data_IF_460227252077
#
_entry.id   IF_460227252077
#
_cell.length_a   1.000
_cell.length_b   1.000
_cell.length_c   1.000
_cell.angle_alpha   90.00
_cell.angle_beta   90.00
_cell.angle_gamma   90.00
#
_symmetry.space_group_name_H-M   'P 1'
#
loop_
_entity.id
_entity.type
_entity.pdbx_description
1 polymer ?
#
# COMPACT_ATOMS: atom_id res chain seq x y z
N UNK A 1 64.26 24.46 11.43
CA UNK A 1 63.50 25.30 10.12
C UNK A 1 62.89 23.95 9.20
N UNK A 2 63.07 22.75 8.93
CA UNK A 2 62.77 22.14 7.72
C UNK A 2 61.61 21.11 8.42
N UNK A 3 61.12 20.60 10.04
CA UNK A 3 60.36 20.17 10.62
C UNK A 3 59.17 21.36 11.17
N UNK A 4 59.79 22.24 10.89
CA UNK A 4 58.68 23.56 10.99
C UNK A 4 57.74 23.61 9.56
N UNK A 5 58.39 23.72 8.18
CA UNK A 5 57.90 23.95 7.56
C UNK A 5 56.91 22.41 6.97
N UNK A 6 57.83 21.53 7.70
CA UNK A 6 56.81 20.06 6.72
C UNK A 6 55.38 20.36 7.55
N UNK A 7 55.52 20.53 8.92
CA UNK A 7 54.43 20.56 9.91
C UNK A 7 53.05 21.92 9.15
N UNK A 8 53.77 22.98 8.68
CA UNK A 8 52.92 23.53 8.04
C UNK A 8 52.22 23.25 7.32
N UNK A 9 52.86 22.71 6.02
CA UNK A 9 52.53 22.02 5.02
C UNK A 9 52.05 21.02 4.93
N UNK A 10 51.72 20.45 5.89
CA UNK A 10 51.25 18.96 6.29
C UNK A 10 50.02 19.37 6.66
N UNK A 11 49.45 20.29 7.70
CA UNK A 11 48.69 20.53 8.58
C UNK A 11 47.63 21.58 7.11
N UNK A 12 48.52 22.28 6.51
CA UNK A 12 47.56 22.78 5.10
C UNK A 12 46.48 21.80 4.23
N UNK A 13 47.46 20.60 3.74
CA UNK A 13 47.46 19.37 3.12
C UNK A 13 46.42 18.87 3.80
N UNK A 14 46.45 18.28 5.09
CA UNK A 14 45.29 17.54 6.06
C UNK A 14 44.03 18.33 5.81
N UNK A 15 44.39 19.73 5.85
CA UNK A 15 42.57 20.81 6.12
C UNK A 15 42.00 20.79 4.92
N UNK A 16 43.03 20.97 3.74
CA UNK A 16 42.32 20.68 1.83
C UNK A 16 41.71 19.69 1.75
N UNK A 17 42.27 18.48 2.66
CA UNK A 17 42.06 17.21 2.05
C UNK A 17 40.68 16.70 2.98
N UNK A 18 41.06 17.43 4.25
CA UNK A 18 39.74 17.21 4.75
C UNK A 18 38.33 17.80 4.30
N UNK A 19 38.60 19.15 3.71
CA UNK A 19 37.42 19.70 3.13
C UNK A 19 36.81 19.19 1.89
N UNK A 20 37.78 18.64 0.93
CA UNK A 20 37.40 18.31 -0.11
C UNK A 20 36.55 16.79 0.51
N UNK A 21 36.71 15.56 1.21
CA UNK A 21 36.42 14.65 1.55
C UNK A 21 34.82 15.41 2.06
N UNK A 22 35.10 15.96 2.83
CA UNK A 22 33.53 16.37 4.09
C UNK A 22 32.61 16.96 2.82
N UNK A 23 33.28 17.83 2.00
CA UNK A 23 32.55 18.35 0.61
C UNK A 23 31.73 17.24 -0.15
N UNK A 24 32.75 16.05 -1.07
CA UNK A 24 32.65 14.84 -1.82
C UNK A 24 31.16 14.39 -0.61
N UNK A 25 31.77 13.43 0.68
CA UNK A 25 30.70 12.81 1.44
C UNK A 25 28.83 14.08 1.65
N UNK A 26 29.20 15.46 1.73
CA UNK A 26 27.73 16.00 1.41
C UNK A 26 27.33 15.62 -0.18
N UNK A 27 28.02 15.91 -0.65
CA UNK A 27 27.36 15.72 -1.99
C UNK A 27 26.99 13.90 -2.37
N UNK A 28 27.12 13.12 -1.43
CA UNK A 28 27.16 11.78 -2.05
C UNK A 28 26.09 11.39 -0.84
N UNK A 29 25.90 12.03 -0.10
CA UNK A 29 24.87 11.97 0.45
C UNK A 29 23.03 12.48 0.34
N UNK A 30 23.53 13.51 -0.03
CA UNK A 30 22.54 14.67 -0.98
C UNK A 30 22.11 13.61 -1.98
N UNK A 31 22.69 13.14 -2.75
CA UNK A 31 22.52 12.64 -3.99
C UNK A 31 22.14 10.95 -3.91
N UNK A 32 22.20 10.59 -2.75
CA UNK A 32 21.25 9.01 -1.87
C UNK A 32 20.04 9.60 -1.49
N UNK A 33 19.73 10.57 -0.89
CA UNK A 33 18.40 11.15 -0.34
C UNK A 33 17.57 11.61 -0.97
N UNK A 34 18.12 11.88 -1.90
CA UNK A 34 17.00 12.55 -3.41
C UNK A 34 16.66 11.34 -4.09
N UNK A 35 17.77 10.31 -4.69
CA UNK A 35 17.79 9.32 -6.26
C UNK A 35 16.96 8.15 -5.13
N UNK A 36 17.70 7.75 -3.86
CA UNK A 36 16.92 6.29 -3.05
C UNK A 36 16.07 6.98 -1.93
N UNK A 37 16.28 7.39 -0.97
CA UNK A 37 15.30 8.10 0.03
C UNK A 37 13.92 8.34 -0.27
N UNK A 38 14.28 9.41 -0.83
CA UNK A 38 12.74 9.95 -1.20
C UNK A 38 11.54 9.06 -2.27
N UNK A 39 12.25 8.45 -2.99
CA UNK A 39 10.81 7.25 -3.72
C UNK A 39 10.62 6.53 -3.07
N UNK A 40 11.58 5.80 -1.81
CA UNK A 40 11.00 4.54 -1.07
C UNK A 40 10.48 5.51 -0.41
N UNK A 41 10.34 6.70 0.48
CA UNK A 41 8.90 7.41 1.49
C UNK A 41 7.84 7.09 0.54
N UNK A 42 7.97 7.71 -0.27
CA UNK A 42 7.01 8.21 -1.38
C UNK A 42 5.96 6.91 -1.57
N UNK A 43 6.83 5.61 -2.01
CA UNK A 43 6.32 4.30 -2.19
C UNK A 43 5.21 3.47 -0.63
N UNK A 44 6.43 3.73 0.74
CA UNK A 44 5.85 3.83 1.63
C UNK A 44 4.35 4.35 2.09
N UNK A 45 4.47 5.50 1.87
CA UNK A 45 3.37 6.66 2.37
C UNK A 45 2.20 5.97 1.47
N UNK A 46 2.43 5.90 0.00
CA UNK A 46 1.64 5.19 -1.13
C UNK A 46 0.62 3.99 -0.62
N UNK A 47 1.96 2.91 -0.28
CA UNK A 47 1.69 1.28 0.67
C UNK A 47 0.49 1.99 2.12
N UNK A 48 0.28 2.51 2.83
CA UNK A 48 0.05 3.34 3.93
C UNK A 48 -1.59 3.67 3.94
N UNK A 49 -1.59 4.90 2.70
CA UNK A 49 -2.68 5.37 2.36
C UNK A 49 -3.35 4.41 1.73
N UNK A 50 -3.12 3.26 0.77
CA UNK A 50 -4.07 2.57 -0.33
C UNK A 50 -4.10 1.04 1.30
N UNK A 51 -3.75 0.97 2.15
CA UNK A 51 -3.97 0.30 3.56
C UNK A 51 -5.08 1.25 4.13
N UNK A 52 -5.65 2.22 3.87
CA UNK A 52 -6.32 3.11 5.51
C UNK A 52 -8.00 2.78 4.53
N UNK A 53 -7.62 2.70 3.12
CA UNK A 53 -9.00 2.79 1.86
C UNK A 53 -8.89 2.18 0.54
N UNK A 54 -8.72 0.85 0.57
CA UNK A 54 -7.92 -0.11 -0.63
C UNK A 54 -8.83 0.12 -1.82
N UNK A 55 -10.33 0.28 -1.36
CA UNK A 55 -11.27 0.33 -2.39
C UNK A 55 -11.28 1.61 -3.49
N UNK A 56 -10.38 2.41 -2.79
CA UNK A 56 -10.44 3.69 -3.78
C UNK A 56 -9.29 3.71 -4.78
N UNK A 57 -9.91 3.46 -5.88
CA UNK A 57 -8.66 3.57 -6.90
C UNK A 57 -7.66 4.79 -7.29
N UNK A 58 -8.05 6.16 -6.21
CA UNK A 58 -7.54 7.24 -6.54
C UNK A 58 -6.12 7.18 -5.19
N UNK A 59 -5.61 5.77 -4.59
CA UNK A 59 -5.28 5.45 -3.79
C UNK A 59 -4.02 4.49 -4.12
N UNK A 60 -3.69 4.03 -5.42
CA UNK A 60 -2.81 3.62 -6.01
C UNK A 60 -1.50 4.43 -6.78
N UNK A 61 -0.21 3.83 -6.62
CA UNK A 61 1.05 4.75 -6.32
C UNK A 61 0.24 4.87 -8.28
N UNK A 62 1.16 6.34 -8.72
CA UNK A 62 1.27 6.22 -9.95
C UNK A 62 2.65 5.82 -10.05
N UNK A 63 3.45 5.11 -11.02
CA UNK A 63 4.26 4.28 -10.96
C UNK A 63 5.34 6.19 -12.12
N UNK A 64 6.26 6.43 -11.32
CA UNK A 64 7.25 7.62 -12.12
C UNK A 64 8.04 7.05 -13.46
N UNK A 65 8.28 7.90 -14.22
CA UNK A 65 8.92 7.56 -15.60
C UNK A 65 10.55 7.51 -15.16
N UNK A 66 10.75 6.52 -14.74
CA UNK A 66 12.21 6.67 -14.86
C UNK A 66 12.29 4.90 -14.77
N UNK A 67 13.63 4.57 -15.00
CA UNK A 67 13.82 3.19 -15.80
C UNK A 67 15.08 2.38 -15.30
N UNK A 68 14.78 2.53 -13.84
CA UNK A 68 16.00 2.29 -12.74
C UNK A 68 15.08 1.15 -11.96
N UNK A 69 15.77 0.53 -10.91
CA UNK A 69 15.38 -0.47 -10.24
C UNK A 69 13.75 -0.36 -9.36
N UNK A 70 14.20 1.03 -9.02
CA UNK A 70 13.15 1.81 -8.13
C UNK A 70 12.19 2.02 -9.07
N UNK A 71 12.03 2.57 -10.50
CA UNK A 71 11.23 2.76 -11.10
C UNK A 71 10.35 1.07 -11.66
N UNK A 72 11.19 -0.01 -11.44
CA UNK A 72 10.29 -1.42 -11.35
C UNK A 72 9.90 -1.55 -10.26
N UNK A 73 10.30 -1.29 -9.28
CA UNK A 73 9.42 -1.67 -7.88
C UNK A 73 8.21 -0.83 -7.79
N UNK A 74 8.26 0.40 -8.33
CA UNK A 74 6.90 1.51 -8.34
C UNK A 74 5.72 0.52 -9.31
N UNK A 75 6.56 0.61 -10.30
CA UNK A 75 5.08 -0.22 -11.35
C UNK A 75 4.51 -1.83 -10.86
N UNK A 76 5.55 -2.44 -10.12
CA UNK A 76 5.29 -4.08 -9.54
C UNK A 76 4.38 -3.61 -8.26
N UNK A 77 4.74 -2.23 -7.85
CA UNK A 77 3.49 -1.67 -6.04
C UNK A 77 1.95 -1.27 -7.11
N UNK A 78 2.54 -0.78 -8.17
CA UNK A 78 0.81 -0.48 -8.91
C UNK A 78 0.33 -1.65 -9.10
N UNK A 79 0.89 -2.72 -10.15
CA UNK A 79 -0.03 -3.94 -10.13
C UNK A 79 -0.52 -4.77 -8.62
N UNK A 80 0.16 -4.74 -8.15
CA UNK A 80 -0.10 -5.61 -6.71
C UNK A 80 -1.07 -4.76 -5.89
N UNK A 81 -1.45 -3.44 -5.97
CA UNK A 81 -2.59 -2.49 -5.43
C UNK A 81 -3.96 -2.68 -6.66
N UNK A 82 -3.44 -2.71 -7.96
CA UNK A 82 -4.58 -2.58 -8.00
C UNK A 82 -5.01 -4.22 -8.13
N UNK A 83 -4.04 -5.17 -8.30
CA UNK A 83 -4.84 -6.66 -8.18
C UNK A 83 -5.51 -7.06 -6.81
N UNK A 84 -4.92 -6.54 -5.77
CA UNK A 84 -5.60 -6.22 -4.39
C UNK A 84 -6.95 -5.52 -4.25
N UNK A 85 -7.04 -4.42 -4.67
CA UNK A 85 -8.14 -3.79 -5.06
C UNK A 85 -9.98 -4.85 -5.61
N UNK A 86 -9.06 -5.26 -6.74
CA UNK A 86 -9.97 -6.23 -8.01
C UNK A 86 -10.63 -7.25 -6.79
N UNK A 87 -9.65 -8.05 -6.03
CA UNK A 87 -10.00 -9.17 -5.54
C UNK A 87 -10.94 -8.60 -4.01
N UNK A 88 -10.46 -7.40 -3.46
CA UNK A 88 -11.24 -7.18 -2.18
C UNK A 88 -12.92 -6.35 -3.05
N UNK A 89 -12.83 -5.91 -4.36
CA UNK A 89 -13.79 -5.69 -4.83
C UNK A 89 -15.15 -7.03 -4.94
N UNK A 90 -14.72 -8.62 -5.38
CA UNK A 90 -15.45 -8.91 -6.14
C UNK A 90 -15.34 -10.24 -4.61
N UNK A 91 -14.70 -10.08 -3.38
CA UNK A 91 -14.95 -10.47 -2.11
C UNK A 91 -16.16 -10.14 -1.94
N UNK A 92 -16.36 -8.40 -1.45
CA UNK A 92 -17.41 -7.67 -1.40
C UNK A 92 -18.29 -7.87 -1.96
N UNK A 93 -18.44 -8.31 -3.19
CA UNK A 93 -19.80 -8.72 -4.11
C UNK A 93 -20.22 -9.94 -3.76
N UNK A 94 -19.39 -11.24 -4.03
CA UNK A 94 -19.98 -11.96 -3.30
C UNK A 94 -20.48 -12.32 -1.61
N UNK A 95 -20.03 -11.27 -0.87
CA UNK A 95 -20.59 -11.68 0.27
C UNK A 95 -22.22 -10.54 0.59
N UNK A 96 -22.09 -9.82 -0.46
CA UNK A 96 -23.28 -9.21 -0.74
C UNK A 96 -24.59 -9.75 -1.25
N UNK A 97 -24.27 -11.11 -2.28
CA UNK A 97 -24.55 -11.92 -2.49
C UNK A 97 -25.13 -13.27 -1.43
N UNK A 98 -24.22 -13.33 -0.86
CA UNK A 98 -24.81 -14.00 0.51
C UNK A 98 -25.37 -13.84 1.49
N UNK A 99 -25.52 -12.38 1.25
CA UNK A 99 -26.57 -11.95 2.61
C UNK A 99 -28.09 -11.81 1.37
N UNK A 100 -27.69 -11.39 0.54
CA UNK A 100 -29.27 -11.71 -0.61
C UNK A 100 -29.59 -13.04 -0.54
N UNK A 101 -29.03 -14.02 -0.76
CA UNK A 101 -29.62 -15.53 -0.82
C UNK A 101 -29.79 -15.99 0.59
N UNK A 102 -29.01 -15.39 2.05
CA UNK A 102 -29.64 -15.90 3.09
C UNK A 102 -31.23 -15.40 3.26
N UNK A 103 -31.11 -13.82 3.40
CA UNK A 103 -33.04 -13.33 3.49
C UNK A 103 -33.49 -13.69 2.42
N UNK A 104 -33.51 -14.61 1.47
CA UNK A 104 -34.50 -15.13 0.18
C UNK A 104 -34.85 -16.91 0.99
N UNK A 105 -33.70 -17.09 1.69
CA UNK A 105 -33.75 -18.53 2.70
C UNK A 105 -34.43 -18.48 4.24
N UNK A 106 -34.55 -17.31 4.76
CA UNK A 106 -34.65 -16.79 5.78
C UNK A 106 -36.59 -16.73 5.48
N UNK A 107 -37.00 -15.76 4.41
CA UNK A 107 -38.11 -15.92 3.72
C UNK A 107 -38.96 -16.90 3.03
N UNK A 108 -37.87 -17.71 2.38
CA UNK A 108 -39.03 -19.17 2.26
C UNK A 108 -39.14 -19.79 3.40
N UNK A 109 -38.16 -19.88 4.64
CA UNK A 109 -38.80 -20.22 5.93
C UNK A 109 -39.70 -19.98 6.60
N UNK A 110 -40.02 -18.59 6.43
CA UNK A 110 -41.14 -18.06 7.33
C UNK A 110 -42.06 -18.11 6.35
N UNK A 111 -42.14 -18.03 4.93
CA UNK A 111 -43.36 -18.75 4.21
C UNK A 111 -43.72 -20.06 4.90
N UNK A 112 -42.82 -21.21 4.70
CA UNK A 112 -43.09 -22.54 4.96
C UNK A 112 -43.57 -22.52 6.25
N UNK A 113 -43.27 -22.06 7.15
CA UNK A 113 -43.75 -22.26 8.42
C UNK A 113 -45.20 -21.43 8.55
N UNK A 114 -45.33 -20.55 7.94
CA UNK A 114 -46.84 -19.73 7.79
C UNK A 114 -47.66 -20.59 7.39
N UNK A 115 -47.28 -21.69 5.87
CA UNK A 115 -48.17 -22.19 5.41
C UNK A 115 -48.76 -23.38 6.22
N UNK A 116 -47.85 -23.92 6.77
CA UNK A 116 -48.23 -25.24 7.62
C UNK A 116 -49.11 -24.79 8.87
N UNK A 117 -48.70 -23.72 9.71
CA UNK A 117 -49.33 -23.19 10.64
C UNK A 117 -51.13 -22.68 10.04
N UNK A 118 -51.08 -22.44 8.90
CA UNK A 118 -52.33 -22.23 8.01
C UNK A 118 -53.51 -23.45 8.03
N UNK A 119 -52.36 -24.72 6.97
CA UNK A 119 -53.02 -25.79 6.93
C UNK A 119 -53.20 -26.92 8.53
N UNK A 120 -52.73 -26.45 9.37
CA UNK A 120 -53.33 -26.93 11.12
C UNK A 120 -54.15 -26.36 11.13
N UNK A 121 -54.18 -25.03 11.41
CA UNK A 121 -55.89 -24.31 11.19
C UNK A 121 -56.91 -24.69 10.70
N UNK A 122 -56.75 -25.02 9.34
CA UNK A 122 -58.24 -25.62 8.45
C UNK A 122 -58.06 -26.96 9.10
N UNK A 123 -57.47 -27.82 9.21
CA UNK A 123 -57.56 -28.82 9.86
C UNK A 123 -58.83 -29.01 10.93
N UNK A 124 -58.21 -28.15 12.02
CA UNK A 124 -59.02 -27.75 13.19
C UNK A 124 -60.32 -27.18 13.17
N UNK A 125 -60.58 -27.08 12.12
CA UNK A 125 -62.14 -26.30 11.62
C UNK A 125 -63.08 -27.57 10.83
N UNK A 126 -62.69 -28.41 10.66
CA UNK A 126 -62.82 -29.46 9.93
C UNK A 126 -63.47 -30.89 10.74
N UNK A 127 -63.88 -30.35 11.90
CA UNK A 127 -64.03 -31.81 13.21
C UNK A 127 -65.21 -30.45 13.64
#
# INVERSE_FOLDING_TARGET
>A
ALRSAMLVYSRNVAFVSLLISLFTAMLVYAAIDLIMIGPIRTMTRSMLSFSEAPDDPGRIIRPAARADEIGVAERELSQMQERLQKMLSEQKHLADLGLAVSKINHDMRNILASAQLMSDRLRLVKD
#
